data_IF_471683469942
#
_entry.id   IF_471683469942
#
_cell.length_a   1.000
_cell.length_b   1.000
_cell.length_c   1.000
_cell.angle_alpha   90.00
_cell.angle_beta   90.00
_cell.angle_gamma   90.00
#
_symmetry.space_group_name_H-M   'P 1'
#
loop_
_entity.id
_entity.type
_entity.pdbx_description
1 polymer ?
#
# COMPACT_ATOMS: atom_id res chain seq x y z
N UNK A 1 9.99 40.64 -19.72
CA UNK A 1 11.04 41.17 -20.89
C UNK A 1 12.19 40.60 -20.17
N UNK A 2 12.76 39.49 -20.62
CA UNK A 2 14.08 38.79 -20.12
C UNK A 2 14.95 39.23 -21.33
N UNK A 3 16.37 40.19 -21.15
CA UNK A 3 16.68 40.87 -22.09
C UNK A 3 18.35 40.68 -21.58
N UNK A 4 18.46 39.59 -20.54
CA UNK A 4 20.11 39.74 -20.20
C UNK A 4 20.83 38.45 -20.71
N UNK A 5 22.27 38.44 -20.14
CA UNK A 5 22.94 36.80 -19.81
C UNK A 5 22.02 36.18 -18.60
N UNK A 6 22.14 35.33 -18.77
CA UNK A 6 21.84 34.36 -17.79
C UNK A 6 22.32 34.54 -16.36
N UNK A 7 23.69 34.67 -15.71
CA UNK A 7 24.04 35.47 -14.74
C UNK A 7 23.44 36.72 -14.35
N UNK A 8 23.08 38.13 -15.15
CA UNK A 8 22.10 38.57 -15.29
C UNK A 8 20.52 38.33 -14.45
N UNK A 9 19.90 37.51 -15.17
CA UNK A 9 18.85 37.19 -15.17
C UNK A 9 18.82 36.10 -13.35
N UNK A 10 19.84 35.21 -13.12
CA UNK A 10 19.79 34.59 -12.12
C UNK A 10 19.97 35.47 -10.70
N UNK A 11 20.66 36.90 -10.98
CA UNK A 11 21.26 37.92 -9.38
C UNK A 11 20.05 38.41 -9.60
N UNK A 12 19.44 39.38 -10.21
CA UNK A 12 18.36 39.80 -10.62
C UNK A 12 17.15 39.04 -9.94
N UNK A 13 16.86 37.91 -10.01
CA UNK A 13 15.69 36.83 -9.82
C UNK A 13 16.12 36.68 -7.96
N UNK A 14 17.73 36.27 -7.49
CA UNK A 14 17.82 36.16 -6.56
C UNK A 14 17.30 37.60 -5.75
N UNK A 15 17.93 38.54 -6.10
CA UNK A 15 17.78 40.05 -5.32
C UNK A 15 15.76 40.60 -5.29
N UNK A 16 15.02 39.59 -6.01
CA UNK A 16 13.99 39.91 -6.09
C UNK A 16 13.02 38.91 -4.71
N UNK A 17 13.73 38.00 -4.57
CA UNK A 17 13.41 37.04 -3.47
C UNK A 17 14.09 37.47 -2.25
N UNK A 18 15.11 38.13 -1.91
CA UNK A 18 15.75 38.89 -1.08
C UNK A 18 14.97 39.77 -0.47
N UNK A 19 14.80 40.65 -1.45
CA UNK A 19 13.57 41.80 -1.12
C UNK A 19 12.43 41.44 -0.51
N UNK A 20 11.97 40.40 -1.02
CA UNK A 20 10.47 40.26 -0.32
C UNK A 20 10.86 39.22 1.21
N UNK A 21 12.19 39.21 1.46
CA UNK A 21 12.24 38.88 2.97
C UNK A 21 12.54 37.10 2.77
N UNK A 22 12.99 36.55 1.76
CA UNK A 22 13.07 34.90 1.45
C UNK A 22 14.56 34.85 1.51
N UNK A 23 14.95 33.55 2.77
CA UNK A 23 16.50 32.71 2.00
C UNK A 23 16.33 31.82 1.09
N UNK A 24 17.30 31.79 0.20
CA UNK A 24 16.97 30.88 -0.96
C UNK A 24 18.61 29.92 -0.62
N UNK A 25 18.48 28.66 -0.36
CA UNK A 25 19.13 27.01 -0.31
C UNK A 25 18.97 26.64 -1.87
N UNK A 26 20.32 26.65 -2.22
CA UNK A 26 20.99 26.09 -3.56
C UNK A 26 21.88 25.09 -3.31
N UNK A 27 21.58 23.71 -3.85
CA UNK A 27 22.55 22.86 -3.98
C UNK A 27 22.92 22.24 -5.60
N UNK A 28 23.81 22.28 -5.98
CA UNK A 28 24.18 22.05 -7.24
C UNK A 28 24.79 20.55 -7.58
N UNK A 29 24.70 20.34 -8.40
CA UNK A 29 24.82 18.81 -8.82
C UNK A 29 25.33 18.44 -10.02
N UNK A 30 27.06 18.22 -10.58
CA UNK A 30 27.76 17.88 -11.41
C UNK A 30 27.69 16.42 -11.90
N UNK A 31 28.00 15.47 -10.74
CA UNK A 31 28.32 14.36 -10.89
C UNK A 31 27.72 13.42 -11.77
N UNK A 32 26.93 13.97 -12.43
CA UNK A 32 26.20 12.64 -13.80
C UNK A 32 26.67 13.86 -15.51
N UNK A 33 27.89 14.49 -15.21
CA UNK A 33 28.21 14.92 -16.67
C UNK A 33 27.79 16.13 -16.90
N UNK A 34 26.61 16.77 -16.33
CA UNK A 34 25.08 17.67 -16.20
C UNK A 34 25.34 18.62 -15.41
N UNK A 35 25.16 19.66 -15.54
CA UNK A 35 24.69 20.71 -14.35
C UNK A 35 23.44 20.85 -13.98
N UNK A 36 23.08 20.53 -12.81
CA UNK A 36 21.38 20.28 -12.31
C UNK A 36 21.57 21.15 -10.36
N UNK A 37 20.71 21.09 -10.45
CA UNK A 37 20.69 21.93 -9.18
C UNK A 37 19.27 21.76 -8.54
N UNK A 38 18.91 21.60 -6.99
CA UNK A 38 17.77 21.87 -6.15
C UNK A 38 17.93 23.34 -5.74
N UNK A 39 16.90 23.92 -5.76
CA UNK A 39 16.86 25.60 -4.80
C UNK A 39 15.93 25.21 -3.97
N UNK A 40 15.78 25.65 -2.96
CA UNK A 40 14.67 25.48 -1.88
C UNK A 40 14.63 27.17 -0.99
N UNK A 41 13.54 27.66 -0.79
CA UNK A 41 12.91 28.75 -0.69
C UNK A 41 12.09 28.38 0.25
N UNK A 42 11.91 29.08 1.53
CA UNK A 42 11.27 28.81 2.77
C UNK A 42 10.41 29.26 2.91
N UNK A 43 8.86 28.99 2.68
CA UNK A 43 8.03 29.74 2.96
C UNK A 43 7.33 30.67 1.31
N UNK A 44 8.41 29.85 0.38
CA UNK A 44 7.93 30.35 -0.91
C UNK A 44 8.03 29.03 -2.05
N UNK A 45 8.84 28.07 -1.79
CA UNK A 45 8.91 27.05 -2.54
C UNK A 45 7.94 25.62 -2.38
N UNK A 46 7.53 25.52 -1.08
CA UNK A 46 6.97 24.41 -0.67
C UNK A 46 5.44 24.29 -1.72
N UNK A 47 5.55 22.88 -1.78
CA UNK A 47 4.79 21.78 -3.08
C UNK A 47 3.38 21.80 -1.51
N UNK A 48 3.83 21.09 -0.39
CA UNK A 48 2.99 20.68 0.55
C UNK A 48 2.73 21.61 2.08
N UNK A 49 1.94 21.85 2.61
CA UNK A 49 1.95 22.32 3.97
C UNK A 49 2.64 21.53 4.74
N UNK A 50 3.49 22.81 5.60
CA UNK A 50 4.69 22.19 7.05
C UNK A 50 4.11 21.49 7.75
N UNK A 51 2.35 21.36 7.81
CA UNK A 51 1.32 20.93 9.00
C UNK A 51 1.81 19.23 8.01
N UNK A 52 1.81 18.92 6.70
CA UNK A 52 1.70 17.28 6.19
C UNK A 52 2.73 16.30 7.09
N UNK A 53 3.84 17.62 7.54
CA UNK A 53 4.92 16.56 8.01
C UNK A 53 4.25 15.88 9.15
N UNK A 54 3.42 16.28 9.97
CA UNK A 54 3.03 15.79 11.16
C UNK A 54 1.69 14.73 10.71
N UNK A 55 1.21 14.60 9.58
CA UNK A 55 -0.32 13.62 9.20
C UNK A 55 0.36 12.82 8.31
N UNK A 56 1.15 13.27 7.26
CA UNK A 56 1.53 12.51 6.35
C UNK A 56 2.95 12.08 6.31
N UNK A 57 3.86 11.47 7.28
CA UNK A 57 5.01 10.87 7.95
C UNK A 57 4.78 9.58 6.91
N UNK A 58 5.39 9.26 6.01
CA UNK A 58 5.89 8.31 4.75
C UNK A 58 6.88 7.68 5.90
N UNK A 59 7.44 7.65 6.60
CA UNK A 59 8.31 7.14 7.69
C UNK A 59 7.76 6.33 8.57
N UNK A 60 6.26 6.23 9.43
CA UNK A 60 5.71 5.41 10.15
C UNK A 60 5.51 4.34 9.75
N UNK A 61 5.44 3.69 8.48
CA UNK A 61 4.95 2.73 8.24
C UNK A 61 6.31 1.62 8.27
N UNK A 62 7.91 2.22 8.10
CA UNK A 62 8.78 1.32 8.03
C UNK A 62 9.02 0.89 9.02
N UNK A 63 8.37 0.53 10.57
CA UNK A 63 8.37 -0.46 11.29
C UNK A 63 7.29 -1.67 10.43
N UNK A 64 6.09 -1.13 9.61
CA UNK A 64 4.99 -2.16 9.64
C UNK A 64 5.78 -3.42 8.12
N UNK A 65 6.88 -2.22 7.49
CA UNK A 65 7.40 -3.12 6.09
C UNK A 65 7.91 -4.62 5.76
N UNK A 66 8.59 -4.86 7.57
CA UNK A 66 8.94 -6.04 7.28
C UNK A 66 7.56 -7.26 7.46
N UNK A 67 7.04 -7.18 8.55
CA UNK A 67 5.68 -7.37 8.77
C UNK A 67 4.86 -7.94 7.42
N UNK A 68 4.24 -6.67 6.82
CA UNK A 68 3.80 -6.46 5.93
C UNK A 68 4.35 -7.46 4.69
N UNK A 69 5.88 -7.30 4.55
CA UNK A 69 6.32 -8.27 3.21
C UNK A 69 6.38 -10.06 3.97
N UNK A 70 6.16 -10.44 5.16
CA UNK A 70 6.26 -11.97 5.49
C UNK A 70 5.05 -11.77 6.31
N UNK A 71 3.47 -11.57 5.95
CA UNK A 71 2.52 -11.61 6.43
C UNK A 71 2.34 -13.24 7.03
N UNK A 72 2.34 -13.85 5.51
CA UNK A 72 2.13 -15.07 5.63
C UNK A 72 3.13 -16.30 6.57
N UNK A 73 3.61 -15.82 7.00
CA UNK A 73 4.72 -16.30 7.65
C UNK A 73 4.66 -15.53 9.63
N UNK A 74 3.64 -15.26 9.52
CA UNK A 74 3.82 -14.49 10.90
C UNK A 74 3.45 -15.11 11.57
N UNK A 75 3.48 -15.30 13.09
CA UNK A 75 3.00 -15.86 14.00
C UNK A 75 0.95 -14.90 13.75
N UNK A 76 0.19 -15.76 14.86
CA UNK A 76 -0.74 -14.56 15.31
C UNK A 76 -0.52 -14.05 16.08
N UNK A 77 0.27 -13.70 17.11
CA UNK A 77 0.43 -12.47 17.39
C UNK A 77 1.12 -11.77 16.69
N UNK A 78 1.97 -11.94 16.15
CA UNK A 78 2.55 -10.80 15.45
C UNK A 78 1.47 -10.32 14.19
N UNK A 79 0.72 -11.17 13.77
CA UNK A 79 -0.75 -10.18 12.98
C UNK A 79 -1.44 -9.79 13.86
N UNK A 80 -1.63 -10.09 14.93
CA UNK A 80 -2.40 -9.08 15.88
C UNK A 80 -2.03 -7.79 16.34
N UNK A 81 -0.49 -7.92 16.60
CA UNK A 81 0.58 -6.35 16.84
C UNK A 81 0.11 -6.12 15.22
N UNK A 82 0.59 -5.99 13.86
CA UNK A 82 0.24 -5.66 12.75
C UNK A 82 -1.45 -5.29 12.74
N UNK A 83 -2.05 -5.90 13.11
CA UNK A 83 -3.78 -5.23 12.63
C UNK A 83 -3.98 -4.28 14.03
N UNK A 84 -3.42 -4.37 15.01
CA UNK A 84 -3.69 -2.97 16.02
C UNK A 84 -2.44 -1.79 15.47
N UNK A 85 -1.57 -1.90 14.61
CA UNK A 85 -0.44 -0.73 14.27
C UNK A 85 -1.40 -0.18 13.36
N UNK A 86 -1.92 -0.77 12.48
CA UNK A 86 -2.80 -0.50 11.10
C UNK A 86 -3.57 0.44 11.71
N UNK A 87 -4.79 -0.38 12.78
CA UNK A 87 -6.05 0.35 12.86
C UNK A 87 -5.57 1.53 13.74
N UNK A 88 -4.38 1.96 14.82
CA UNK A 88 -3.86 2.60 15.54
C UNK A 88 -3.35 4.31 14.67
N UNK A 89 -2.85 3.55 13.43
CA UNK A 89 -2.27 4.96 12.86
C UNK A 89 -3.55 5.46 11.76
N UNK A 90 -4.69 4.47 11.65
CA UNK A 90 -5.47 5.33 11.01
C UNK A 90 -5.30 5.51 9.63
N UNK A 91 -5.02 4.99 8.97
CA UNK A 91 -4.82 4.85 7.29
C UNK A 91 -5.75 4.98 6.68
N UNK A 92 -5.78 5.34 5.15
CA UNK A 92 -6.83 5.77 4.33
C UNK A 92 -7.24 4.05 3.86
N UNK A 93 -8.10 3.60 3.89
CA UNK A 93 -8.52 2.16 3.59
C UNK A 93 -8.06 1.98 1.71
N UNK A 94 -8.40 3.24 0.89
CA UNK A 94 -8.22 3.62 -0.24
C UNK A 94 -6.35 3.56 -0.55
N UNK A 95 -5.58 3.86 0.55
CA UNK A 95 -3.89 4.12 0.29
C UNK A 95 -3.47 2.67 -0.83
N UNK A 96 -2.63 2.79 -1.54
CA UNK A 96 -1.69 1.34 -1.91
C UNK A 96 -0.91 0.87 -0.64
N UNK A 97 -1.29 0.05 -0.53
CA UNK A 97 0.21 -1.22 0.71
C UNK A 97 1.51 -1.11 0.02
N UNK A 98 1.69 -1.05 -1.33
CA UNK A 98 2.76 -1.10 -2.14
C UNK A 98 3.65 0.51 -1.61
N UNK A 99 2.55 1.66 -1.58
CA UNK A 99 3.27 2.93 -1.82
C UNK A 99 3.14 3.00 0.18
N UNK A 100 2.51 2.34 1.26
CA UNK A 100 2.56 2.35 2.35
C UNK A 100 3.91 2.47 2.76
N UNK A 101 4.49 0.99 2.14
CA UNK A 101 5.73 0.19 2.48
C UNK A 101 6.58 1.00 1.47
N UNK A 102 6.65 1.67 0.65
CA UNK A 102 7.81 2.11 -0.20
C UNK A 102 8.26 1.11 -1.20
N UNK A 103 7.20 -0.02 -1.78
CA UNK A 103 7.84 -1.04 -2.63
C UNK A 103 7.17 -0.52 -4.24
N UNK A 104 7.80 -0.87 -5.38
CA UNK A 104 7.42 -0.57 -6.87
C UNK A 104 7.01 -1.74 -7.20
N UNK A 105 5.49 -2.10 -7.06
CA UNK A 105 4.82 -3.09 -7.91
C UNK A 105 5.01 -3.65 -8.80
N UNK A 106 4.60 -4.94 -9.15
CA UNK A 106 5.12 -5.48 -10.73
C UNK A 106 3.45 -5.37 -11.52
N UNK A 107 3.06 -4.59 -12.20
CA UNK A 107 2.22 -4.46 -13.10
C UNK A 107 1.64 -5.72 -13.55
N UNK A 108 0.09 -5.90 -13.37
CA UNK A 108 -0.79 -7.26 -13.28
C UNK A 108 -0.91 -7.75 -12.27
N UNK A 109 0.20 -7.60 -10.76
CA UNK A 109 0.33 -8.59 -9.94
C UNK A 109 -0.92 -7.70 -8.73
N UNK A 110 -0.81 -9.07 -7.71
CA UNK A 110 -2.12 -8.49 -6.87
C UNK A 110 -1.92 -7.51 -5.89
N UNK A 111 0.06 -7.14 -6.08
CA UNK A 111 0.49 -5.63 -5.20
C UNK A 111 0.38 -4.66 -5.69
N UNK A 112 0.11 -4.82 -6.90
CA UNK A 112 -0.37 -3.17 -7.48
C UNK A 112 -1.80 -2.63 -7.22
N UNK A 113 -2.81 -3.99 -7.10
CA UNK A 113 -3.85 -3.48 -6.64
C UNK A 113 -4.42 -3.68 -5.43
N UNK A 114 -3.23 -4.13 -4.28
CA UNK A 114 -3.61 -3.84 -3.34
C UNK A 114 -3.73 -2.80 -1.98
N UNK A 115 -4.91 -2.49 -1.31
CA UNK A 115 -5.01 -1.86 -0.73
C UNK A 115 -5.33 -1.62 0.89
N UNK A 116 -5.20 -0.67 1.53
CA UNK A 116 -5.08 -1.30 3.26
C UNK A 116 -6.35 -1.71 4.01
N UNK A 117 -7.22 -1.44 2.94
CA UNK A 117 -8.91 -1.92 3.68
C UNK A 117 -8.64 -3.33 3.48
N UNK A 118 -7.97 -4.12 2.52
CA UNK A 118 -7.74 -5.18 2.29
C UNK A 118 -7.05 -5.76 2.90
N UNK A 119 -6.09 -5.75 3.28
CA UNK A 119 -4.87 -6.37 4.26
C UNK A 119 -5.66 -6.19 5.58
N UNK A 120 -6.67 -5.25 5.88
CA UNK A 120 -6.89 -5.34 6.93
C UNK A 120 -8.07 -6.39 7.27
N UNK A 121 -9.00 -6.55 6.25
CA UNK A 121 -9.71 -7.57 6.34
C UNK A 121 -9.47 -9.26 5.58
N UNK A 122 -7.57 -8.78 5.68
CA UNK A 122 -7.38 -10.35 5.24
C UNK A 122 -6.67 -10.84 6.91
N UNK A 123 -6.50 -9.96 7.61
CA UNK A 123 -6.32 -9.65 9.30
C UNK A 123 -6.57 -10.47 9.80
N UNK A 124 -8.02 -9.57 10.05
CA UNK A 124 -8.99 -9.92 10.59
C UNK A 124 -9.57 -11.34 10.50
N UNK A 125 -9.68 -12.09 9.03
CA UNK A 125 -9.88 -12.94 9.01
C UNK A 125 -8.92 -14.19 9.60
N UNK A 126 -7.50 -13.90 9.52
CA UNK A 126 -6.55 -14.75 9.74
C UNK A 126 -6.67 -14.75 11.58
N UNK A 127 -7.22 -13.15 11.96
CA UNK A 127 -7.24 -13.35 13.60
C UNK A 127 -8.41 -14.17 14.19
N UNK A 128 -9.40 -14.48 13.20
CA UNK A 128 -10.87 -15.03 13.55
C UNK A 128 -11.63 -14.03 13.96
N UNK A 129 -11.23 -12.79 13.57
CA UNK A 129 -12.37 -11.64 13.79
C UNK A 129 -13.57 -11.59 12.72
N UNK A 130 -14.32 -12.27 12.58
CA UNK A 130 -15.11 -12.33 11.51
C UNK A 130 -16.67 -11.75 11.37
N UNK A 131 -16.71 -10.74 12.06
CA UNK A 131 -17.23 -9.61 12.02
C UNK A 131 -16.63 -8.71 11.34
N UNK A 132 -15.50 -8.27 11.99
CA UNK A 132 -14.48 -7.24 11.38
C UNK A 132 -14.19 -7.60 9.89
N UNK A 133 -13.92 -8.89 9.58
CA UNK A 133 -13.72 -9.36 8.36
C UNK A 133 -14.90 -9.38 7.02
N UNK A 134 -15.89 -9.28 7.60
CA UNK A 134 -17.08 -9.07 7.19
C UNK A 134 -16.73 -7.64 6.57
N UNK A 135 -17.33 -6.29 7.30
CA UNK A 135 -17.49 -5.62 7.00
C UNK A 135 -16.37 -4.85 6.25
N UNK A 136 -15.38 -5.16 6.82
CA UNK A 136 -13.69 -5.03 5.59
C UNK A 136 -14.18 -5.23 4.52
N UNK A 137 -14.30 -6.95 4.11
CA UNK A 137 -14.73 -6.96 2.97
C UNK A 137 -15.32 -6.64 2.34
N UNK A 138 -16.88 -6.05 2.92
CA UNK A 138 -18.00 -5.66 2.05
C UNK A 138 -17.40 -4.43 1.26
N UNK A 139 -17.01 -3.68 2.12
CA UNK A 139 -15.94 -2.22 1.87
C UNK A 139 -15.56 -2.35 0.52
N UNK A 140 -14.35 -3.51 0.41
CA UNK A 140 -13.15 -3.94 -0.44
C UNK A 140 -14.36 -4.62 -1.97
N UNK A 141 -14.70 -4.97 -1.89
CA UNK A 141 -16.04 -5.40 -3.09
C UNK A 141 -16.77 -4.02 -3.55
N UNK A 142 -16.96 -3.48 -2.75
CA UNK A 142 -17.75 -1.59 -2.99
C UNK A 142 -17.00 -0.71 -3.80
N UNK A 143 -15.36 -1.03 -3.01
CA UNK A 143 -14.44 -0.26 -3.87
C UNK A 143 -13.91 -0.44 -5.51
N UNK A 144 -14.24 -1.54 -5.24
CA UNK A 144 -14.50 -1.88 -6.82
C UNK A 144 -12.90 -2.27 -7.68
N UNK A 145 -11.98 -2.12 -6.83
CA UNK A 145 -10.31 -1.84 -7.73
C UNK A 145 -9.97 -3.38 -7.75
N UNK A 146 -10.22 -4.64 -7.55
CA UNK A 146 -10.48 -5.61 -8.10
C UNK A 146 -10.76 -6.23 -9.16
N UNK A 147 -9.75 -7.56 -9.78
CA UNK A 147 -9.60 -7.94 -10.90
C UNK A 147 -10.97 -9.08 -10.78
N UNK A 148 -11.67 -9.52 -12.09
CA UNK A 148 -12.77 -10.66 -11.75
C UNK A 148 -12.49 -11.88 -10.92
N UNK A 149 -11.42 -11.74 -10.95
CA UNK A 149 -11.18 -13.39 -10.43
C UNK A 149 -11.04 -12.77 -8.29
N UNK A 150 -10.34 -12.67 -8.21
CA UNK A 150 -10.10 -11.75 -6.73
C UNK A 150 -11.48 -11.30 -5.99
N UNK A 151 -12.39 -10.36 -7.32
CA UNK A 151 -13.99 -10.25 -7.01
C UNK A 151 -14.55 -11.58 -6.63
N UNK A 152 -14.21 -12.67 -7.49
CA UNK A 152 -15.08 -13.55 -7.07
C UNK A 152 -14.76 -14.10 -5.74
N UNK A 153 -13.88 -14.83 -5.41
CA UNK A 153 -12.98 -15.45 -4.36
C UNK A 153 -13.88 -14.47 -3.02
N UNK A 154 -14.02 -13.11 -3.48
CA UNK A 154 -14.53 -12.12 -2.03
C UNK A 154 -15.60 -12.32 -1.93
N UNK A 155 -16.23 -12.24 -3.11
CA UNK A 155 -17.52 -12.73 -2.84
C UNK A 155 -18.46 -13.95 -2.91
N UNK A 156 -17.58 -15.03 -2.90
CA UNK A 156 -17.42 -16.50 -2.40
C UNK A 156 -17.16 -16.26 -0.62
N UNK A 157 -16.09 -15.85 -0.45
CA UNK A 157 -16.00 -15.00 1.12
C UNK A 157 -16.88 -14.63 1.92
N UNK A 158 -17.18 -13.58 1.24
CA UNK A 158 -18.16 -12.46 2.05
C UNK A 158 -19.92 -13.33 2.17
N UNK A 159 -20.02 -14.49 1.19
CA UNK A 159 -21.76 -15.04 1.44
C UNK A 159 -21.33 -16.60 2.90
N UNK A 160 -20.15 -16.88 2.77
CA UNK A 160 -19.37 -18.09 3.50
C UNK A 160 -19.44 -17.25 5.04
N UNK A 161 -19.32 -15.77 5.50
CA UNK A 161 -18.76 -15.24 6.49
C UNK A 161 -20.28 -14.74 6.76
N UNK A 162 -20.82 -14.19 5.96
CA UNK A 162 -22.41 -13.91 6.63
C UNK A 162 -23.20 -15.18 6.66
N UNK A 163 -22.68 -16.30 6.29
CA UNK A 163 -23.61 -17.23 6.97
C UNK A 163 -22.80 -17.92 8.55
N UNK A 164 -21.74 -17.48 8.63
CA UNK A 164 -20.93 -17.83 9.87
C UNK A 164 -21.38 -17.37 11.02
N UNK A 165 -21.88 -15.88 10.68
CA UNK A 165 -22.12 -14.87 11.61
C UNK A 165 -23.00 -15.22 12.35
N UNK A 166 -24.04 -15.49 11.56
CA UNK A 166 -25.50 -15.43 11.96
C UNK A 166 -25.54 -16.88 12.44
N UNK A 167 -26.26 -16.92 14.01
CA UNK A 167 -26.01 -18.38 14.61
C UNK A 167 -27.26 -19.01 14.01
N UNK A 168 -27.90 -18.27 13.43
CA UNK A 168 -29.39 -19.21 12.75
C UNK A 168 -29.02 -20.25 11.75
N UNK A 169 -27.68 -20.14 11.38
CA UNK A 169 -27.55 -20.75 9.57
C UNK A 169 -26.26 -21.92 10.30
N UNK A 170 -26.12 -22.47 9.19
CA UNK A 170 -24.78 -23.61 8.84
C UNK A 170 -24.25 -23.74 7.60
N UNK A 171 -23.23 -23.73 7.19
CA UNK A 171 -22.35 -23.30 5.93
C UNK A 171 -22.78 -24.99 5.42
N UNK A 172 -22.84 -25.91 5.80
CA UNK A 172 -23.12 -27.48 5.26
C UNK A 172 -24.61 -27.29 4.62
N UNK A 173 -26.11 -26.36 4.97
CA UNK A 173 -27.12 -26.85 4.40
C UNK A 173 -26.75 -25.51 3.01
N UNK A 174 -26.19 -24.72 2.92
CA UNK A 174 -25.93 -23.82 1.81
C UNK A 174 -24.61 -24.00 0.91
N UNK A 175 -23.69 -25.38 1.13
CA UNK A 175 -22.56 -25.42 0.38
C UNK A 175 -22.89 -25.78 -1.24
N UNK A 176 -23.74 -27.00 -1.55
CA UNK A 176 -24.30 -27.15 -2.60
C UNK A 176 -24.80 -25.66 -3.78
N UNK A 177 -25.25 -25.04 -3.09
CA UNK A 177 -26.28 -23.65 -3.90
C UNK A 177 -24.38 -22.74 -3.81
N UNK A 178 -23.73 -22.92 -2.64
CA UNK A 178 -22.49 -21.92 -3.37
C UNK A 178 -21.79 -22.49 -4.18
N UNK A 179 -21.77 -23.75 -4.08
CA UNK A 179 -20.44 -24.29 -5.09
C UNK A 179 -21.21 -24.27 -6.92
N UNK A 180 -22.47 -24.12 -6.95
CA UNK A 180 -23.24 -23.86 -8.34
C UNK A 180 -22.94 -22.64 -8.35
N UNK A 181 -22.80 -21.50 -7.52
CA UNK A 181 -22.47 -19.82 -7.74
C UNK A 181 -21.27 -19.74 -8.05
N UNK A 182 -20.34 -20.09 -6.84
CA UNK A 182 -18.67 -19.57 -7.21
C UNK A 182 -18.19 -21.21 -7.80
N UNK A 183 -18.44 -21.95 -7.70
CA UNK A 183 -17.69 -22.92 -8.02
C UNK A 183 -17.14 -24.10 -7.15
N UNK A 184 -16.57 -25.52 -7.40
CA UNK A 184 -16.46 -25.95 -6.01
C UNK A 184 -14.85 -25.95 -5.75
N UNK A 185 -14.12 -25.77 -6.30
CA UNK A 185 -12.60 -24.81 -6.18
C UNK A 185 -12.67 -23.81 -5.34
N UNK A 186 -13.33 -22.48 -5.21
CA UNK A 186 -13.29 -21.06 -4.98
C UNK A 186 -13.88 -21.70 -3.60
N UNK A 187 -15.36 -22.46 -3.47
CA UNK A 187 -15.93 -22.66 -2.21
C UNK A 187 -14.94 -23.47 -1.33
N UNK A 188 -14.03 -24.79 -2.15
CA UNK A 188 -13.47 -25.21 -1.07
C UNK A 188 -12.06 -24.29 -0.58
N UNK A 189 -11.21 -23.44 -1.23
CA UNK A 189 -10.41 -22.58 -0.76
C UNK A 189 -11.16 -21.46 0.10
N UNK A 190 -11.92 -20.63 -0.17
CA UNK A 190 -12.77 -19.52 1.04
C UNK A 190 -12.90 -20.36 2.20
N UNK A 191 -13.24 -21.71 2.30
CA UNK A 191 -13.57 -22.84 3.27
C UNK A 191 -12.38 -22.75 3.76
N UNK A 192 -10.74 -23.35 3.07
CA UNK A 192 -9.42 -23.28 3.67
C UNK A 192 -9.46 -21.95 4.44
N UNK A 193 -9.57 -21.05 3.88
CA UNK A 193 -9.46 -19.60 4.58
C UNK A 193 -10.36 -18.72 5.49
N UNK A 194 -12.00 -19.66 5.75
CA UNK A 194 -12.18 -19.68 6.92
C UNK A 194 -11.40 -20.19 8.27
N UNK A 195 -11.28 -21.40 8.26
CA UNK A 195 -10.11 -22.31 9.30
C UNK A 195 -9.12 -21.80 9.11
N UNK A 196 -8.54 -20.62 8.71
CA UNK A 196 -6.85 -19.76 8.96
C UNK A 196 -6.13 -20.57 8.28
N UNK A 197 -6.39 -21.05 7.29
CA UNK A 197 -5.26 -21.34 6.24
C UNK A 197 -5.24 -20.86 5.18
N UNK A 198 -3.95 -21.01 4.44
CA UNK A 198 -4.20 -20.69 3.10
C UNK A 198 -4.62 -18.85 2.83
N UNK A 199 -4.73 -18.21 3.58
CA UNK A 199 -5.65 -16.87 3.52
C UNK A 199 -4.79 -16.10 2.71
N UNK A 200 -3.15 -16.12 2.64
CA UNK A 200 -2.94 -14.78 1.78
C UNK A 200 -2.21 -15.40 0.21
N UNK A 201 -2.35 -16.83 -0.09
CA UNK A 201 -1.83 -17.58 -0.84
C UNK A 201 -2.37 -17.29 -2.32
N UNK A 202 -3.75 -16.61 -2.39
CA UNK A 202 -4.11 -15.86 -3.65
C UNK A 202 -3.21 -14.81 -3.94
N UNK A 203 -2.72 -14.25 -2.69
CA UNK A 203 -1.58 -12.96 -3.31
C UNK A 203 0.10 -13.13 -2.49
N UNK A 204 1.00 -13.74 -3.62
CA UNK A 204 2.22 -13.77 -3.28
C UNK A 204 3.08 -12.92 -2.49
N UNK A 205 3.29 -12.85 -0.86
CA UNK A 205 3.91 -11.59 -0.69
C UNK A 205 5.74 -12.02 -0.81
N UNK A 206 6.03 -11.14 -0.97
CA UNK A 206 7.61 -11.16 -1.35
C UNK A 206 8.50 -11.91 -0.67
N UNK A 207 8.19 -11.50 0.69
CA UNK A 207 8.95 -12.11 1.77
C UNK A 207 10.74 -11.03 1.75
N UNK A 208 11.51 -11.07 2.42
CA UNK A 208 12.27 -10.71 3.07
C UNK A 208 13.65 -10.84 1.57
N UNK A 209 13.01 -11.86 0.37
CA UNK A 209 13.68 -12.31 -0.14
C UNK A 209 13.60 -10.98 -1.49
N UNK A 210 12.39 -10.57 -1.36
CA UNK A 210 11.86 -9.35 -2.17
C UNK A 210 11.02 -10.47 -3.71
N UNK A 211 10.61 -11.42 -3.64
CA UNK A 211 10.61 -12.38 -4.50
C UNK A 211 9.33 -11.60 -5.42
N UNK A 212 9.18 -12.19 -6.70
CA UNK A 212 8.59 -11.08 -7.69
C UNK A 212 8.04 -9.73 -7.40
N UNK A 213 9.52 -9.15 -6.94
CA UNK A 213 9.73 -7.32 -7.27
C UNK A 213 10.57 -6.83 -8.35
N UNK A 214 10.11 -7.28 -9.48
CA UNK A 214 10.87 -6.91 -11.12
C UNK A 214 11.31 -5.78 -10.80
N UNK A 215 10.46 -5.04 -10.99
CA UNK A 215 10.53 -3.27 -11.00
C UNK A 215 10.83 -2.56 -10.12
N UNK A 216 10.58 -3.27 -8.96
CA UNK A 216 11.93 -2.67 -7.41
C UNK A 216 13.14 -2.82 -7.45
N UNK A 217 13.14 -4.13 -8.25
CA UNK A 217 14.75 -4.10 -8.22
C UNK A 217 15.49 -3.89 -9.25
N UNK A 218 14.94 -3.45 -10.70
CA UNK A 218 15.26 -2.79 -11.45
C UNK A 218 15.53 -0.74 -10.81
N UNK A 219 14.60 -0.70 -10.11
CA UNK A 219 14.71 0.99 -9.34
C UNK A 219 15.73 1.29 -8.76
N UNK A 220 16.26 0.01 -8.14
CA UNK A 220 17.47 -0.30 -7.27
C UNK A 220 18.53 -0.10 -7.65
N UNK A 221 19.07 -1.00 -8.74
CA UNK A 221 20.06 -1.01 -9.57
C UNK A 221 20.58 0.55 -10.37
N UNK A 222 19.18 1.13 -10.95
CA UNK A 222 19.05 2.44 -11.37
C UNK A 222 19.72 3.16 -10.76
N UNK A 223 19.31 3.27 -8.70
CA UNK A 223 19.42 4.12 -7.98
C UNK A 223 21.16 4.09 -7.69
N UNK A 224 21.87 2.82 -7.86
CA UNK A 224 23.15 2.26 -7.46
C UNK A 224 23.92 2.66 -8.47
N UNK A 225 23.88 2.49 -10.23
CA UNK A 225 24.28 3.36 -11.10
C UNK A 225 24.35 5.03 -11.32
N UNK A 226 23.10 5.17 -10.51
CA UNK A 226 23.24 7.15 -10.52
C UNK A 226 24.28 7.42 -9.13
N UNK A 227 24.53 6.74 -8.58
CA UNK A 227 25.28 6.85 -7.33
C UNK A 227 26.89 6.42 -7.71
N UNK A 228 27.29 5.56 -8.60
CA UNK A 228 28.52 5.87 -9.18
C UNK A 228 29.06 6.05 -9.94
#
# INVERSE_FOLDING_TARGET
NFTGSTSEEYDWLCTLLHEEGFEIYCQDYDHLGVNACRILVPGFSEIYPVEDLLWENNNSAVALRHDILNIAGLSREQRNDLAQALDEQGHDPQQPVAALIGLAPDRGTGWETLRIGELEALLALSLKQYEKATDHLDWVIQYGQLNPERLGRYRCLLNLLNIMVDDEKEISAYRAALQHLHGIETVSDCEAMLRGKQIFDHLPFPGNNMENTRTHRQLINALRLARS
#
